data_IF_849135747534
#
_entry.id   IF_849135747534
#
_cell.length_a   1.000
_cell.length_b   1.000
_cell.length_c   1.000
_cell.angle_alpha   90.00
_cell.angle_beta   90.00
_cell.angle_gamma   90.00
#
_symmetry.space_group_name_H-M   'P 1'
#
loop_
_entity.id
_entity.type
_entity.pdbx_description
1 polymer ?
#
# COMPACT_ATOMS: atom_id res chain seq x y z
N UNK A 1 -2.41 16.92 6.68
CA UNK A 1 -2.03 16.72 5.04
C UNK A 1 -1.47 15.15 4.98
N UNK A 2 -2.25 14.39 4.07
CA UNK A 2 -2.15 13.04 4.03
C UNK A 2 -1.06 12.44 2.74
N UNK A 3 -0.24 11.53 3.23
CA UNK A 3 0.77 11.04 2.44
C UNK A 3 0.45 9.23 1.89
N UNK A 4 0.68 9.15 0.92
CA UNK A 4 0.23 7.63 0.07
C UNK A 4 1.65 6.91 0.01
N UNK A 5 2.47 6.43 0.49
CA UNK A 5 3.33 5.42 -0.27
C UNK A 5 2.92 4.46 -1.05
N UNK A 6 4.17 4.67 -1.91
CA UNK A 6 3.54 3.83 -3.45
C UNK A 6 4.88 2.47 -3.34
N UNK A 7 4.56 1.69 -3.86
CA UNK A 7 6.06 0.26 -4.22
C UNK A 7 6.50 -0.28 -3.10
N UNK A 8 5.32 0.01 -1.97
CA UNK A 8 5.44 -1.31 -0.31
C UNK A 8 5.09 -2.92 -1.25
N UNK A 9 6.43 -3.37 -1.37
CA UNK A 9 6.71 -4.87 -1.90
C UNK A 9 6.95 -5.60 -0.80
N UNK A 10 7.05 -5.70 0.49
CA UNK A 10 7.15 -6.51 1.57
C UNK A 10 6.57 -5.92 2.75
N UNK A 11 6.54 -6.69 3.93
CA UNK A 11 6.38 -6.81 5.21
C UNK A 11 6.68 -5.72 5.94
N UNK A 12 7.96 -5.65 5.84
CA UNK A 12 9.15 -4.80 6.09
C UNK A 12 8.93 -3.68 6.21
N UNK A 13 8.98 -3.55 4.65
CA UNK A 13 8.83 -1.70 4.09
C UNK A 13 7.33 -1.35 4.68
N UNK A 14 6.20 -1.89 5.10
CA UNK A 14 5.14 -1.57 5.33
C UNK A 14 5.11 -1.26 7.08
N UNK A 15 5.75 -1.86 7.82
CA UNK A 15 5.82 -1.92 9.11
C UNK A 15 6.78 0.00 9.46
N UNK A 16 7.80 -0.58 8.44
CA UNK A 16 8.62 0.93 8.57
C UNK A 16 8.10 2.43 8.40
N UNK A 17 6.75 2.35 7.42
CA UNK A 17 6.02 3.19 7.17
C UNK A 17 5.25 3.17 8.20
N UNK A 18 4.34 2.42 8.38
CA UNK A 18 3.58 2.62 9.44
C UNK A 18 4.00 3.41 10.60
N UNK A 19 5.54 2.70 11.16
CA UNK A 19 6.29 3.74 11.98
C UNK A 19 6.49 4.98 12.16
N UNK A 20 6.31 5.10 10.52
CA UNK A 20 7.32 6.57 10.64
C UNK A 20 5.68 7.44 10.15
N UNK A 21 4.68 6.84 10.95
CA UNK A 21 3.25 7.78 10.48
C UNK A 21 2.26 7.93 9.36
N UNK A 22 2.71 6.94 8.10
CA UNK A 22 2.34 6.79 6.72
C UNK A 22 1.00 5.57 6.82
N UNK A 23 0.08 6.17 6.61
CA UNK A 23 -0.97 5.05 6.95
C UNK A 23 -1.63 4.50 5.60
N UNK A 24 -1.81 5.41 4.65
CA UNK A 24 -2.06 5.21 3.46
C UNK A 24 -0.90 4.56 2.61
N UNK A 25 -0.73 3.13 2.54
CA UNK A 25 0.07 2.09 1.49
C UNK A 25 -0.61 1.60 0.11
N UNK A 26 0.57 1.68 -0.65
CA UNK A 26 0.28 0.98 -2.30
C UNK A 26 1.09 0.22 -2.34
N UNK A 27 0.88 -0.98 -2.81
CA UNK A 27 2.13 -2.17 -3.72
C UNK A 27 1.93 -3.40 -3.47
N UNK A 28 2.54 -4.05 -4.39
CA UNK A 28 2.41 -5.50 -4.59
C UNK A 28 1.90 -6.66 -3.40
N UNK A 29 2.95 -6.04 -2.22
CA UNK A 29 2.89 -6.53 -0.90
C UNK A 29 1.12 -6.39 -0.29
N UNK A 30 0.49 -5.33 -0.81
CA UNK A 30 -0.72 -5.52 -0.56
C UNK A 30 -1.85 -5.26 -1.21
N UNK A 31 -1.83 -5.62 -2.79
CA UNK A 31 -2.40 -5.97 -3.86
C UNK A 31 -1.93 -5.41 -5.49
N UNK A 32 -1.93 -6.29 -6.17
CA UNK A 32 -1.52 -6.29 -7.44
C UNK A 32 -2.58 -5.32 -8.31
N UNK A 33 -2.39 -4.35 -9.28
CA UNK A 33 -3.57 -3.36 -9.78
C UNK A 33 -4.38 -4.98 -10.90
N UNK A 34 -6.15 -4.67 -10.29
CA UNK A 34 -6.69 -5.63 -11.55
C UNK A 34 -7.92 -5.09 -12.05
N UNK A 35 -8.40 -5.32 -12.97
CA UNK A 35 -9.25 -5.09 -14.14
C UNK A 35 -10.61 -4.67 -13.24
N UNK A 36 -11.62 -3.71 -13.81
CA UNK A 36 -12.22 -2.54 -12.41
C UNK A 36 -13.30 -4.04 -12.25
N UNK A 37 -13.58 -5.13 -13.30
CA UNK A 37 -14.35 -5.97 -13.06
C UNK A 37 -14.19 -6.81 -11.76
N UNK A 38 -12.73 -6.68 -11.33
CA UNK A 38 -12.69 -7.69 -9.91
C UNK A 38 -12.41 -7.11 -9.14
N UNK A 39 -12.15 -5.85 -9.25
CA UNK A 39 -12.09 -4.48 -7.99
C UNK A 39 -12.92 -4.90 -7.20
N UNK A 40 -12.91 -5.33 -5.69
CA UNK A 40 -14.12 -5.31 -4.87
C UNK A 40 -13.97 -3.71 -4.17
N UNK A 41 -15.22 -2.90 -4.17
CA UNK A 41 -15.03 -1.75 -4.17
C UNK A 41 -15.63 -1.55 -2.49
#
# INVERSE_FOLDING_TARGET
MEVVAEFVENEEIEKMLITMGIGWLQGYHIGKPVPIELAEL
#
